data_IF_287480931813
#
_entry.id   IF_287480931813
#
_cell.length_a   1.000
_cell.length_b   1.000
_cell.length_c   1.000
_cell.angle_alpha   90.00
_cell.angle_beta   90.00
_cell.angle_gamma   90.00
#
_symmetry.space_group_name_H-M   'P 1'
#
loop_
_entity.id
_entity.type
_entity.pdbx_description
1 polymer ?
#
# COMPACT_ATOMS: atom_id res chain seq x y z
N UNK A 1 -6.26 -1.91 11.38
CA UNK A 1 -4.71 -1.18 10.29
C UNK A 1 -5.27 -0.61 8.89
N UNK A 2 -4.97 0.76 8.86
CA UNK A 2 -5.94 1.87 7.79
C UNK A 2 -4.88 1.81 6.71
N UNK A 3 -4.93 1.47 5.90
CA UNK A 3 -4.23 1.41 4.23
C UNK A 3 -5.21 2.33 3.36
N UNK A 4 -4.38 3.24 2.94
CA UNK A 4 -4.01 3.86 1.55
C UNK A 4 -3.49 3.05 0.64
N UNK A 5 -4.87 2.87 -0.76
CA UNK A 5 -4.25 2.37 -2.15
C UNK A 5 -3.85 3.48 -3.20
N UNK A 6 -2.71 3.61 -3.49
CA UNK A 6 -2.37 3.99 -4.22
C UNK A 6 -2.82 4.15 -5.69
N UNK A 7 -3.47 5.00 -6.22
CA UNK A 7 -4.17 5.24 -7.81
C UNK A 7 -3.66 4.65 -9.06
N UNK A 8 -2.37 3.40 -8.51
CA UNK A 8 -2.04 2.71 -9.64
C UNK A 8 -2.20 1.55 -9.61
N UNK A 9 -3.12 1.48 -8.46
CA UNK A 9 -3.37 -0.36 -7.95
C UNK A 9 -5.06 0.15 -8.20
N UNK A 10 -5.24 -1.27 -9.04
CA UNK A 10 -6.77 -1.26 -8.92
C UNK A 10 -7.75 -0.86 -7.98
N UNK A 11 -8.80 -0.13 -8.45
CA UNK A 11 -9.66 -0.32 -7.40
C UNK A 11 -10.12 -1.45 -6.30
N UNK A 12 -10.56 -1.99 -7.76
CA UNK A 12 -10.93 -3.73 -7.17
C UNK A 12 -10.51 -4.13 -5.85
N UNK A 13 -9.16 -4.09 -5.82
CA UNK A 13 -8.30 -4.48 -4.66
C UNK A 13 -9.03 -4.13 -3.23
N UNK A 14 -9.66 -2.98 -3.11
CA UNK A 14 -10.21 -2.32 -1.88
C UNK A 14 -10.58 -3.43 -1.26
N UNK A 15 -11.96 -3.63 -2.08
CA UNK A 15 -13.38 -4.29 -1.83
C UNK A 15 -12.91 -5.82 -1.47
N UNK A 16 -11.87 -6.65 -2.14
CA UNK A 16 -10.97 -7.39 -1.47
C UNK A 16 -10.28 -7.79 -0.42
N UNK A 17 -9.30 -6.85 -0.23
CA UNK A 17 -9.08 -6.59 0.73
C UNK A 17 -9.46 -6.39 1.94
N UNK A 18 -10.79 -5.73 2.21
CA UNK A 18 -11.44 -5.20 3.08
C UNK A 18 -11.95 -7.11 3.60
N UNK A 19 -12.89 -7.71 2.60
CA UNK A 19 -13.24 -8.81 2.91
C UNK A 19 -12.79 -9.61 3.49
N UNK A 20 -11.28 -9.88 2.66
CA UNK A 20 -10.34 -11.17 3.05
C UNK A 20 -9.61 -10.66 4.43
N UNK A 21 -9.20 -9.35 4.96
CA UNK A 21 -7.98 -9.08 5.87
C UNK A 21 -8.72 -8.61 7.03
N UNK A 22 -10.56 -7.92 6.83
CA UNK A 22 -10.58 -7.38 7.78
C UNK A 22 -9.84 -5.96 7.97
N UNK A 23 -9.24 -5.43 6.86
CA UNK A 23 -8.51 -4.50 6.71
C UNK A 23 -9.40 -3.07 5.84
N UNK A 24 -9.54 -1.90 6.47
CA UNK A 24 -9.79 -0.85 6.74
C UNK A 24 -8.91 0.22 5.29
N UNK A 25 -9.05 -0.02 3.69
CA UNK A 25 -8.66 -0.05 3.01
C UNK A 25 -9.47 1.04 2.50
N UNK A 26 -9.00 2.62 1.92
CA UNK A 26 -9.31 3.18 1.00
C UNK A 26 -8.62 4.02 -0.05
N UNK A 27 -8.94 3.99 -1.46
CA UNK A 27 -8.20 4.27 -2.53
C UNK A 27 -7.65 5.43 -2.35
N UNK A 28 -6.57 6.16 -2.76
CA UNK A 28 -6.31 7.70 -2.95
C UNK A 28 -7.12 8.22 -3.99
N UNK A 29 -7.71 7.67 -5.24
CA UNK A 29 -8.41 8.24 -6.53
C UNK A 29 -9.80 8.61 -5.99
N UNK A 30 -10.22 7.94 -4.60
CA UNK A 30 -11.86 8.61 -4.27
C UNK A 30 -11.69 9.33 -3.40
N UNK A 31 -10.22 10.26 -2.70
CA UNK A 31 -9.81 11.29 -2.22
C UNK A 31 -10.26 12.66 -2.99
N UNK A 32 -9.58 13.41 -2.45
CA UNK A 32 -9.38 14.90 -3.33
C UNK A 32 -8.00 14.92 -3.88
N UNK A 33 -7.42 13.77 -3.49
CA UNK A 33 -5.91 14.02 -3.64
C UNK A 33 -5.45 13.33 -5.18
N UNK A 34 -6.28 13.09 -5.70
CA UNK A 34 -6.44 12.66 -7.47
C UNK A 34 -5.66 13.35 -8.43
N UNK A 35 -4.98 14.70 -8.27
CA UNK A 35 -4.36 15.20 -8.88
C UNK A 35 -2.99 15.96 -7.90
N UNK A 36 -3.17 14.97 -6.88
CA UNK A 36 -1.75 15.50 -6.02
C UNK A 36 -0.43 14.79 -6.22
N UNK A 37 0.28 15.38 -6.03
CA UNK A 37 1.88 14.32 -6.07
C UNK A 37 2.60 13.66 -5.14
N UNK A 38 3.03 12.64 -5.40
CA UNK A 38 3.30 11.39 -4.07
C UNK A 38 3.83 12.17 -2.77
N UNK A 39 4.16 13.12 -2.57
CA UNK A 39 4.64 13.73 -1.56
C UNK A 39 3.58 14.30 -0.77
N UNK A 40 2.50 14.85 -1.68
CA UNK A 40 1.52 15.45 -0.70
C UNK A 40 0.99 14.17 -0.20
N UNK A 41 0.52 13.03 -1.26
CA UNK A 41 -0.11 12.14 -0.77
C UNK A 41 0.36 11.19 0.67
N UNK A 42 1.82 11.58 0.26
CA UNK A 42 2.41 10.94 1.85
C UNK A 42 2.34 11.81 3.18
N UNK A 43 2.65 13.00 2.97
CA UNK A 43 2.07 13.90 4.07
C UNK A 43 0.94 14.22 4.52
N UNK A 44 -0.34 14.14 3.35
CA UNK A 44 -1.75 13.86 3.61
C UNK A 44 -1.90 12.47 4.92
N UNK A 45 -1.29 11.29 4.48
CA UNK A 45 -1.65 9.92 4.95
C UNK A 45 -0.59 9.94 6.43
N UNK A 46 0.29 11.34 6.45
CA UNK A 46 0.88 11.06 7.75
C UNK A 46 -0.89 11.49 9.39
N UNK A 47 -1.01 10.95 9.76
CA UNK A 47 -1.98 10.66 10.99
C UNK A 47 -3.40 10.77 10.50
N UNK A 48 -3.59 9.90 9.52
CA UNK A 48 -4.92 9.56 8.52
C UNK A 48 -4.70 8.33 8.58
N UNK A 49 -3.34 7.40 8.18
CA UNK A 49 -3.13 6.13 7.41
C UNK A 49 -1.90 5.39 7.96
N UNK A 50 -2.41 4.18 8.64
CA UNK A 50 -1.03 3.84 9.19
C UNK A 50 -0.05 3.45 7.75
N UNK A 51 -0.45 3.22 6.73
CA UNK A 51 0.29 2.16 5.69
C UNK A 51 -0.48 3.24 4.40
N UNK A 52 0.57 3.37 3.08
CA UNK A 52 0.41 3.27 2.16
C UNK A 52 0.55 1.96 1.52
N UNK A 53 -0.05 1.96 0.66
CA UNK A 53 0.16 0.08 -0.74
C UNK A 53 0.44 0.66 -2.14
N UNK A 54 1.33 0.49 -2.65
CA UNK A 54 1.81 1.22 -3.99
C UNK A 54 2.98 0.34 -4.41
N UNK A 55 2.96 0.63 -5.68
CA UNK A 55 3.75 -0.13 -6.71
C UNK A 55 5.08 1.42 -7.57
N UNK A 56 4.57 2.48 -6.56
CA UNK A 56 5.48 3.40 -7.30
C UNK A 56 7.21 3.50 -6.29
N UNK A 57 8.32 3.55 -6.96
CA UNK A 57 9.11 3.46 -5.82
C UNK A 57 9.06 4.88 -5.11
N UNK A 58 8.72 5.62 -5.79
CA UNK A 58 9.15 7.34 -5.28
C UNK A 58 8.32 7.47 -3.82
N UNK A 59 7.74 6.36 -3.37
CA UNK A 59 7.14 6.41 -1.66
C UNK A 59 7.97 5.86 -1.03
N UNK A 60 8.89 4.43 -1.73
CA UNK A 60 10.15 4.15 -0.67
C UNK A 60 11.25 5.36 -0.27
N UNK A 61 11.20 6.13 -1.79
CA UNK A 61 11.88 7.54 -1.41
C UNK A 61 11.53 8.74 -0.50
N UNK A 62 10.71 8.77 -0.53
CA UNK A 62 9.22 9.80 0.27
C UNK A 62 9.70 8.93 2.01
N UNK A 63 9.88 7.84 1.91
CA UNK A 63 9.57 7.06 3.40
C UNK A 63 11.07 7.37 3.92
N UNK A 64 12.29 7.21 3.15
CA UNK A 64 13.36 6.96 3.27
C UNK A 64 14.04 8.91 4.23
N UNK A 65 13.05 9.78 3.02
CA UNK A 65 13.55 11.16 3.44
C UNK A 65 12.68 11.82 4.42
N UNK A 66 11.50 11.66 4.94
CA UNK A 66 10.28 12.06 5.59
C UNK A 66 10.76 11.13 7.50
N UNK A 67 10.82 10.19 6.91
CA UNK A 67 10.13 9.15 8.02
C UNK A 67 8.93 8.79 8.03
N UNK A 68 8.53 7.39 8.70
CA UNK A 68 6.91 6.90 9.03
C UNK A 68 6.39 8.32 10.12
N UNK A 69 5.09 7.95 9.81
CA UNK A 69 4.23 7.19 9.64
C UNK A 69 3.92 8.55 8.13
N UNK A 70 3.72 7.67 7.11
CA UNK A 70 3.00 6.05 6.68
C UNK A 70 3.97 5.30 6.62
N UNK A 71 3.51 3.77 7.08
CA UNK A 71 4.55 2.85 6.42
C UNK A 71 4.25 2.95 4.88
N UNK A 72 5.04 1.86 4.83
CA UNK A 72 4.47 1.71 3.26
C UNK A 72 5.03 0.53 2.66
N UNK A 73 4.05 -0.35 1.89
CA UNK A 73 4.06 -2.02 1.30
C UNK A 73 4.14 -1.62 -0.17
N UNK A 74 5.59 -2.31 -0.41
CA UNK A 74 5.85 -1.36 -2.01
C UNK A 74 5.77 -3.11 -3.11
N UNK A 75 4.80 -3.11 -4.18
CA UNK A 75 4.68 -4.23 -4.60
C UNK A 75 5.20 -4.25 -6.11
N UNK A 76 5.97 -5.08 -6.06
CA UNK A 76 7.41 -5.04 -7.20
C UNK A 76 6.87 -5.93 -8.33
N UNK A 77 5.53 -6.38 -7.75
CA UNK A 77 5.50 -7.88 -8.66
C UNK A 77 5.26 -7.75 -10.27
N UNK A 78 5.29 -6.28 -10.84
CA UNK A 78 5.44 -6.36 -12.23
C UNK A 78 4.23 -5.91 -13.12
N UNK A 79 3.81 -6.41 -13.94
CA UNK A 79 3.01 -6.04 -14.83
C UNK A 79 2.02 -7.58 -14.54
N UNK A 80 1.04 -7.45 -13.97
CA UNK A 80 0.46 -8.35 -13.58
C UNK A 80 -1.09 -8.47 -13.63
N UNK A 81 -1.98 -9.63 -13.92
CA UNK A 81 -3.47 -9.54 -13.75
C UNK A 81 -3.79 -9.33 -11.93
N UNK A 82 -5.38 -8.90 -11.98
CA UNK A 82 -5.90 -8.21 -10.90
C UNK A 82 -5.64 -9.81 -9.90
N UNK A 83 -6.55 -10.63 -10.75
CA UNK A 83 -6.48 -11.89 -9.90
C UNK A 83 -5.39 -12.56 -9.63
N UNK A 84 -3.99 -12.35 -10.52
CA UNK A 84 -2.51 -13.01 -9.55
C UNK A 84 -2.54 -11.79 -8.92
N UNK A 85 -2.77 -10.79 -9.19
CA UNK A 85 -2.00 -9.94 -7.85
C UNK A 85 -2.80 -10.30 -6.05
N UNK A 86 -3.84 -10.45 -6.71
CA UNK A 86 -4.66 -10.87 -5.27
C UNK A 86 -4.47 -12.38 -4.87
N UNK A 87 -3.88 -13.18 -5.94
CA UNK A 87 -3.79 -14.74 -5.37
C UNK A 87 -1.57 -14.05 -4.78
N UNK A 88 -1.06 -13.35 -5.14
CA UNK A 88 0.49 -12.61 -4.90
C UNK A 88 -0.03 -12.54 -3.05
N UNK A 89 -1.11 -11.26 -3.18
CA UNK A 89 -0.96 -10.81 -1.69
C UNK A 89 -1.89 -11.45 -0.96
N UNK A 90 -2.39 -12.71 -1.08
CA UNK A 90 -3.23 -13.60 -0.27
C UNK A 90 -2.24 -14.71 0.56
N UNK A 91 -1.33 -14.60 -0.15
CA UNK A 91 0.23 -15.57 0.54
C UNK A 91 0.92 -14.75 0.98
N UNK A 92 0.99 -13.22 0.62
CA UNK A 92 2.12 -12.70 1.20
C UNK A 92 1.81 -11.27 2.24
N UNK A 93 0.55 -11.12 1.80
CA UNK A 93 0.04 -10.08 2.80
C UNK A 93 0.28 -9.98 4.79
N UNK A 94 -0.20 -11.55 4.73
CA UNK A 94 -0.28 -11.73 6.23
C UNK A 94 0.74 -11.45 6.73
N UNK A 95 1.81 -12.17 5.89
CA UNK A 95 3.41 -11.62 6.73
C UNK A 95 3.82 -10.49 6.71
N UNK A 96 3.55 -9.67 5.66
CA UNK A 96 4.50 -8.20 5.57
C UNK A 96 3.45 -7.59 6.78
N UNK A 97 1.81 -7.82 6.74
CA UNK A 97 0.86 -6.86 7.74
C UNK A 97 1.83 -7.25 9.47
N UNK A 98 2.39 -8.62 9.48
CA UNK A 98 3.04 -8.69 11.13
C UNK A 98 4.15 -8.14 11.08
N UNK A 99 4.89 -8.06 10.10
CA UNK A 99 6.47 -7.56 10.03
C UNK A 99 6.18 -5.87 10.41
N UNK A 100 4.74 -5.27 9.89
CA UNK A 100 4.85 -4.06 9.73
C UNK A 100 4.60 -3.52 11.34
N UNK A 101 3.56 -4.47 12.16
CA UNK A 101 3.24 -4.46 13.38
C UNK A 101 4.25 -4.71 14.64
N UNK A 102 5.33 -5.65 14.08
CA UNK A 102 6.51 -5.67 14.57
C UNK A 102 7.41 -4.40 14.63
N UNK A 103 7.37 -3.54 13.98
CA UNK A 103 8.20 -2.23 14.18
C UNK A 103 9.01 -2.16 12.65
N UNK A 104 9.03 -2.69 11.40
CA UNK A 104 8.76 -2.48 10.41
C UNK A 104 8.54 -1.87 9.16
N UNK A 105 8.77 -0.67 8.41
CA UNK A 105 8.01 0.88 8.36
C UNK A 105 8.28 0.37 6.88
N UNK A 106 8.96 -0.96 5.77
CA UNK A 106 8.96 -0.68 4.76
C UNK A 106 8.98 -2.37 4.37
N UNK A 107 7.69 -2.90 3.57
CA UNK A 107 7.68 -4.18 3.47
C UNK A 107 7.53 -4.02 1.26
N UNK A 108 8.39 -4.91 0.96
CA UNK A 108 8.58 -5.00 -0.27
C UNK A 108 7.55 -6.62 -0.86
N UNK A 109 6.56 -6.08 -1.48
CA UNK A 109 5.97 -7.73 -2.41
C UNK A 109 6.82 -8.36 -3.81
N UNK A 110 6.71 -9.03 -3.64
CA UNK A 110 7.65 -9.77 -4.91
C UNK A 110 6.63 -10.93 -5.52
N UNK A 111 6.87 -10.49 -6.87
CA UNK A 111 6.01 -11.67 -7.72
C UNK A 111 6.81 -13.17 -6.87
N UNK A 112 6.14 -14.20 -6.15
CA UNK A 112 6.79 -15.35 -6.49
C UNK A 112 7.26 -15.96 -7.36
N UNK A 113 8.73 -16.35 -7.46
CA UNK A 113 9.16 -16.96 -8.59
C UNK A 113 8.99 -18.31 -8.96
#
# INVERSE_FOLDING_TARGET
MKIWLDAQLPPALCGWLRAEFDLDVVPVRDMSLLQADDQEIFLEARGKADVVMTKDRDFVGLLERLGPPPKVIWITAGNTSNQNLKRILAKTLPDALALLESGEVLVEIQSPS
#
